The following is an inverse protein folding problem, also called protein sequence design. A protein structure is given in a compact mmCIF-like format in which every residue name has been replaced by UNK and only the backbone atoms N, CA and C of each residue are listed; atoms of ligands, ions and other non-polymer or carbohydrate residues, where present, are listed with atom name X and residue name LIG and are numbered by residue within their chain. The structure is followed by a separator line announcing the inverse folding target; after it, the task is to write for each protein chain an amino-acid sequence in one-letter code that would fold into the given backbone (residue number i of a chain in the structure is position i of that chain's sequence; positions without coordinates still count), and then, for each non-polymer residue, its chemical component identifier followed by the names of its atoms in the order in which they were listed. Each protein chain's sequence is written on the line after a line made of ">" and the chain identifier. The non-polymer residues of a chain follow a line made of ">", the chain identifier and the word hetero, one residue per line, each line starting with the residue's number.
data_IF_348866008338
#
_entry.id   IF_348866008338
#
_cell.length_a   1.000
_cell.length_b   1.000
_cell.length_c   1.000
_cell.angle_alpha   90.00
_cell.angle_beta   90.00
_cell.angle_gamma   90.00
#
_symmetry.space_group_name_H-M   'P 1'
#
loop_
_entity.id
_entity.type
_entity.pdbx_description
1 polymer ?
#
# COMPACT_ATOMS: atom_id res chain seq x y z
N UNK A 1 -2.08 4.95 -39.20
CA UNK A 1 -2.43 5.32 -37.24
C UNK A 1 -3.12 4.47 -37.27
N UNK A 2 -2.87 3.49 -36.39
CA UNK A 2 -3.37 2.29 -35.87
C UNK A 2 -4.47 2.68 -34.74
N UNK A 3 -5.36 2.42 -34.56
CA UNK A 3 -6.93 2.66 -33.57
C UNK A 3 -6.93 1.82 -33.00
N UNK A 4 -6.31 0.91 -33.24
CA UNK A 4 -6.20 -0.36 -31.53
C UNK A 4 -4.84 0.05 -30.94
N UNK A 5 -4.99 0.35 -29.50
CA UNK A 5 -3.92 0.89 -28.41
C UNK A 5 -3.38 -0.52 -28.67
N UNK A 6 -4.15 -1.78 -28.33
CA UNK A 6 -2.88 -2.65 -27.58
C UNK A 6 -2.10 -3.23 -29.17
N UNK A 7 -2.76 -3.36 -30.38
CA UNK A 7 -1.84 -3.31 -31.65
C UNK A 7 -0.82 -2.19 -31.78
N UNK A 8 -1.05 -1.14 -31.32
CA UNK A 8 0.10 -0.06 -31.51
C UNK A 8 0.99 -0.26 -30.40
N UNK A 9 0.44 -0.86 -28.98
CA UNK A 9 1.81 -1.35 -28.68
C UNK A 9 2.57 -2.87 -29.02
N UNK A 10 1.88 -3.36 -29.15
CA UNK A 10 2.79 -4.61 -29.83
C UNK A 10 3.61 -3.85 -30.81
N UNK A 11 2.95 -3.49 -31.93
CA UNK A 11 3.84 -2.61 -33.19
C UNK A 11 5.03 -2.14 -32.59
N UNK A 12 5.06 -1.13 -31.71
CA UNK A 12 6.05 -0.42 -30.86
C UNK A 12 7.25 -1.04 -30.23
N UNK A 13 6.29 -2.43 -29.22
CA UNK A 13 7.41 -3.20 -29.15
C UNK A 13 8.11 -4.12 -30.17
N UNK A 14 7.90 -4.23 -31.18
CA UNK A 14 8.45 -5.46 -32.26
C UNK A 14 9.31 -4.11 -33.01
N UNK A 15 8.70 -2.91 -33.26
CA UNK A 15 9.95 -1.88 -33.93
C UNK A 15 10.82 -1.92 -32.69
N UNK A 16 10.80 -1.82 -31.31
CA UNK A 16 12.31 -1.23 -30.59
C UNK A 16 12.85 -2.04 -30.08
N UNK A 17 12.51 -3.68 -30.17
CA UNK A 17 13.34 -5.21 -29.44
C UNK A 17 13.65 -5.82 -31.11
N UNK A 18 13.19 -5.88 -31.59
CA UNK A 18 13.52 -6.97 -32.84
C UNK A 18 13.82 -5.85 -34.39
N UNK A 19 12.97 -5.48 -35.13
CA UNK A 19 13.31 -4.48 -36.14
C UNK A 19 14.67 -2.95 -35.93
N UNK A 20 14.53 -2.37 -35.11
CA UNK A 20 15.62 -0.77 -34.90
C UNK A 20 17.15 -1.63 -34.36
N UNK A 21 17.21 -2.82 -33.76
CA UNK A 21 18.40 -3.44 -32.95
C UNK A 21 18.85 -4.04 -34.64
N UNK A 22 18.30 -4.32 -35.61
CA UNK A 22 18.66 -5.17 -36.62
C UNK A 22 18.97 -4.33 -37.54
N UNK A 23 18.52 -3.66 -37.81
CA UNK A 23 19.01 -2.00 -38.58
C UNK A 23 20.24 -1.29 -38.34
N UNK A 24 20.35 -0.61 -37.19
CA UNK A 24 21.43 -0.70 -36.51
C UNK A 24 22.70 -1.11 -37.15
N UNK A 25 22.45 -2.62 -36.57
CA UNK A 25 23.66 -3.54 -36.64
C UNK A 25 24.11 -3.41 -38.27
N UNK A 26 22.83 -3.75 -39.29
CA UNK A 26 23.56 -3.87 -40.52
C UNK A 26 23.99 -2.26 -41.00
N UNK A 27 23.46 -1.57 -40.72
CA UNK A 27 23.73 0.01 -41.88
C UNK A 27 24.67 0.85 -40.93
N UNK A 28 25.29 0.35 -39.65
CA UNK A 28 25.90 1.54 -38.88
C UNK A 28 25.25 2.91 -38.39
N UNK A 29 24.22 2.95 -38.18
CA UNK A 29 23.52 3.82 -37.72
C UNK A 29 22.75 4.00 -36.20
N UNK A 30 22.84 5.04 -36.02
CA UNK A 30 21.87 4.85 -34.32
C UNK A 30 20.38 5.76 -34.51
N UNK A 31 19.81 4.74 -34.40
CA UNK A 31 17.93 5.10 -34.31
C UNK A 31 17.77 5.84 -33.49
N UNK A 32 16.90 6.66 -33.08
CA UNK A 32 16.55 7.37 -32.34
C UNK A 32 14.62 7.61 -32.58
N UNK A 33 14.29 7.02 -32.00
CA UNK A 33 12.53 7.30 -31.55
C UNK A 33 12.17 8.88 -31.02
N UNK A 34 11.56 9.93 -32.06
CA UNK A 34 11.17 11.19 -31.85
C UNK A 34 9.81 10.89 -31.84
N UNK A 35 9.12 11.89 -30.81
CA UNK A 35 7.81 12.26 -31.06
C UNK A 35 6.60 12.28 -29.81
N UNK A 36 5.79 12.14 -30.04
CA UNK A 36 4.94 11.60 -28.28
C UNK A 36 4.83 10.33 -27.83
N UNK A 37 5.77 9.41 -28.47
CA UNK A 37 6.23 8.60 -27.35
C UNK A 37 7.69 8.41 -26.66
N UNK A 38 8.16 9.31 -27.33
CA UNK A 38 9.65 9.97 -26.64
C UNK A 38 9.74 10.82 -25.57
N UNK A 39 8.26 11.76 -25.52
CA UNK A 39 8.68 12.47 -24.94
C UNK A 39 7.59 12.01 -23.55
N UNK A 40 6.60 10.85 -24.02
CA UNK A 40 5.89 10.66 -23.22
C UNK A 40 6.44 9.54 -22.09
N UNK A 41 7.96 8.89 -22.44
CA UNK A 41 8.99 8.47 -21.62
C UNK A 41 9.74 8.93 -20.51
N UNK A 42 10.19 9.80 -21.40
CA UNK A 42 10.66 10.95 -20.88
C UNK A 42 10.17 11.46 -19.63
N UNK A 43 8.65 11.98 -19.57
CA UNK A 43 7.58 12.86 -19.11
C UNK A 43 7.39 11.24 -17.50
N UNK A 44 7.20 9.90 -18.00
CA UNK A 44 7.28 9.10 -17.10
C UNK A 44 8.28 8.75 -16.00
N UNK A 45 9.72 9.02 -16.59
CA UNK A 45 10.66 8.89 -15.63
C UNK A 45 10.62 10.46 -14.70
N UNK A 46 10.49 11.25 -15.75
CA UNK A 46 10.56 12.20 -14.65
C UNK A 46 9.11 12.32 -13.40
N UNK A 47 8.35 12.18 -13.88
CA UNK A 47 7.10 12.43 -13.32
C UNK A 47 7.13 10.74 -11.78
N UNK A 48 8.07 10.18 -12.28
CA UNK A 48 8.22 8.85 -11.17
C UNK A 48 9.32 9.45 -10.14
N UNK A 49 10.25 10.05 -10.46
CA UNK A 49 11.76 10.63 -9.82
C UNK A 49 10.71 11.90 -8.93
N UNK A 50 10.07 12.60 -9.34
CA UNK A 50 9.71 13.33 -8.84
C UNK A 50 8.05 13.46 -7.59
N UNK A 51 7.26 11.98 -8.16
CA UNK A 51 6.49 11.65 -7.20
C UNK A 51 7.20 11.04 -5.94
N UNK A 52 8.74 10.11 -5.87
CA UNK A 52 9.03 9.54 -5.13
C UNK A 52 9.79 10.84 -4.07
N UNK A 53 10.27 12.08 -4.69
CA UNK A 53 10.84 12.93 -3.97
C UNK A 53 9.71 13.61 -3.15
N UNK A 54 8.51 14.10 -3.73
CA UNK A 54 7.23 14.50 -3.29
C UNK A 54 6.74 14.42 -1.91
N UNK A 55 6.38 12.13 -2.50
CA UNK A 55 6.11 11.80 -1.08
C UNK A 55 7.17 11.94 0.01
N UNK A 56 8.33 11.52 -0.26
CA UNK A 56 9.70 11.79 0.62
C UNK A 56 9.50 12.95 1.70
N UNK A 57 9.40 14.48 0.60
CA UNK A 57 8.81 15.63 1.20
C UNK A 57 7.91 15.34 2.46
N UNK A 58 6.91 15.11 1.63
CA UNK A 58 5.44 15.04 2.48
C UNK A 58 5.63 14.19 3.52
N UNK A 59 6.62 13.23 3.80
CA UNK A 59 6.19 11.78 5.26
C UNK A 59 6.93 13.02 5.73
N UNK A 60 8.57 13.74 5.15
CA UNK A 60 9.28 14.13 6.62
C UNK A 60 8.51 15.54 6.73
N UNK A 61 7.61 16.53 6.57
CA UNK A 61 6.85 17.64 7.07
C UNK A 61 5.91 17.04 8.13
N UNK A 62 5.25 15.69 7.53
CA UNK A 62 3.72 15.06 8.50
C UNK A 62 4.96 14.40 9.53
N UNK A 63 5.55 13.75 9.53
CA UNK A 63 6.69 13.79 10.82
C UNK A 63 6.68 14.55 12.09
N UNK A 64 7.44 15.49 11.37
CA UNK A 64 7.77 16.95 11.75
C UNK A 64 6.35 17.32 12.41
N UNK A 65 5.32 17.70 11.83
CA UNK A 65 4.27 17.80 12.17
C UNK A 65 3.60 17.60 13.05
N UNK A 66 3.59 15.90 13.28
CA UNK A 66 2.69 15.24 14.44
C UNK A 66 3.58 14.68 15.08
N UNK A 67 5.12 15.15 14.87
CA UNK A 67 6.51 14.81 16.37
C UNK A 67 5.98 12.84 16.41
N UNK A 68 5.77 12.48 15.20
CA UNK A 68 5.92 10.89 15.07
C UNK A 68 5.78 10.52 13.79
N UNK A 69 6.58 9.08 14.01
CA UNK A 69 7.19 8.65 12.83
C UNK A 69 5.84 7.83 11.82
N UNK A 70 5.26 7.26 12.58
CA UNK A 70 4.20 6.56 12.60
C UNK A 70 3.35 7.35 11.95
N UNK A 71 2.62 8.34 12.57
CA UNK A 71 1.16 9.02 11.79
C UNK A 71 1.14 9.62 10.55
N UNK A 72 2.51 9.81 9.70
CA UNK A 72 2.50 9.65 8.28
C UNK A 72 2.07 8.91 7.55
N UNK A 73 2.85 7.44 7.99
CA UNK A 73 2.46 6.49 6.69
C UNK A 73 1.47 5.98 7.64
N UNK A 74 0.09 6.26 8.30
CA UNK A 74 -1.39 6.17 8.64
C UNK A 74 -1.69 7.03 6.91
N UNK A 75 -1.81 8.39 7.05
CA UNK A 75 -1.95 9.33 6.34
C UNK A 75 -1.70 9.15 4.50
N UNK A 76 -0.62 8.27 4.61
CA UNK A 76 -0.14 8.25 2.93
C UNK A 76 -0.54 6.62 2.93
N UNK A 77 -0.86 5.85 3.82
CA UNK A 77 -1.33 4.67 3.46
C UNK A 77 -3.20 4.13 2.75
N UNK A 78 -3.66 5.36 2.72
CA UNK A 78 -4.71 5.25 1.54
C UNK A 78 -4.61 6.04 0.26
N UNK A 79 -3.07 6.32 -0.30
CA UNK A 79 -3.11 6.41 -1.25
C UNK A 79 -3.46 5.12 -2.18
N UNK A 80 -2.08 4.84 -2.11
CA UNK A 80 -2.73 2.95 -2.93
C UNK A 80 -3.98 2.62 -3.78
N UNK A 81 -4.99 3.46 -2.27
CA UNK A 81 -6.57 2.84 -2.32
C UNK A 81 -7.49 3.92 -3.44
N UNK A 82 -6.87 5.29 -3.36
CA UNK A 82 -7.57 5.91 -4.22
C UNK A 82 -7.03 5.60 -5.34
N UNK A 83 -6.27 4.97 -6.14
CA UNK A 83 -5.68 4.65 -7.32
C UNK A 83 -6.85 3.62 -7.30
N UNK A 84 -7.20 2.39 -6.85
CA UNK A 84 -8.75 1.61 -6.91
C UNK A 84 -9.52 2.17 -7.87
N UNK A 85 -9.96 3.56 -7.48
CA UNK A 85 -11.33 4.07 -8.08
C UNK A 85 -10.76 4.57 -9.09
N UNK A 86 -9.90 5.12 -9.47
CA UNK A 86 -9.04 5.90 -10.73
C UNK A 86 -8.83 5.07 -11.49
N UNK A 87 -8.48 3.63 -11.36
CA UNK A 87 -8.19 2.38 -11.97
C UNK A 87 -9.55 1.91 -13.10
N UNK A 88 -10.62 1.76 -11.79
CA UNK A 88 -12.28 1.27 -12.17
C UNK A 88 -13.02 2.57 -12.64
N UNK A 89 -12.45 3.64 -12.74
CA UNK A 89 -12.91 4.77 -13.62
C UNK A 89 -12.47 4.89 -14.96
N UNK A 90 -11.19 4.62 -15.36
CA UNK A 90 -10.76 4.09 -16.63
C UNK A 90 -11.43 3.03 -17.21
N UNK A 91 -11.54 1.82 -16.42
CA UNK A 91 -12.13 0.55 -17.15
C UNK A 91 -13.47 0.83 -17.51
N UNK A 92 -14.13 1.48 -17.03
CA UNK A 92 -15.58 1.72 -17.10
C UNK A 92 -15.75 3.20 -18.04
N UNK A 93 -14.97 3.79 -18.71
CA UNK A 93 -14.78 4.60 -19.36
C UNK A 93 -14.28 4.21 -20.56
N UNK A 94 -13.60 3.14 -21.18
CA UNK A 94 -12.90 2.51 -21.95
C UNK A 94 -11.44 3.67 -22.46
N UNK A 95 -11.25 4.17 -21.62
CA UNK A 95 -10.03 4.91 -21.80
C UNK A 95 -9.06 4.51 -20.93
N UNK A 96 -7.68 3.92 -21.98
CA UNK A 96 -6.42 4.32 -21.80
C UNK A 96 -6.08 5.26 -20.49
N UNK A 97 -4.88 4.65 -19.50
CA UNK A 97 -3.96 5.14 -18.70
C UNK A 97 -3.20 6.06 -19.52
N UNK A 98 -3.15 7.33 -19.15
CA UNK A 98 -2.16 8.56 -19.88
C UNK A 98 -1.51 9.26 -19.18
N UNK A 99 -0.56 9.93 -19.59
CA UNK A 99 0.03 10.93 -19.10
C UNK A 99 -0.81 11.90 -18.21
N UNK A 100 -1.79 11.80 -18.45
CA UNK A 100 -3.18 13.65 -17.88
C UNK A 100 -3.52 12.45 -17.10
N UNK A 101 -3.77 11.03 -16.99
CA UNK A 101 -4.10 10.14 -15.81
C UNK A 101 -3.04 10.27 -15.10
N UNK A 102 -2.21 10.34 -14.95
CA UNK A 102 -1.09 10.54 -14.21
C UNK A 102 -0.96 11.76 -12.70
N UNK A 103 -1.21 13.10 -14.18
CA UNK A 103 -0.95 14.32 -13.55
C UNK A 103 -2.50 14.01 -12.93
N UNK A 104 -3.93 13.54 -13.33
CA UNK A 104 -4.67 13.84 -12.11
C UNK A 104 -4.71 12.02 -10.73
N UNK A 105 -3.43 11.53 -10.99
CA UNK A 105 -3.48 10.90 -9.55
C UNK A 105 -2.13 11.73 -8.70
N UNK A 106 -1.99 12.66 -8.90
CA UNK A 106 -0.96 13.31 -8.49
C UNK A 106 -1.85 14.37 -7.51
N UNK A 107 -2.41 15.14 -8.35
CA UNK A 107 -3.40 16.06 -8.14
C UNK A 107 -4.59 15.42 -7.10
N UNK A 108 -5.22 13.87 -7.34
CA UNK A 108 -5.54 13.37 -6.02
C UNK A 108 -5.41 12.94 -5.09
N UNK A 109 -4.06 12.59 -4.87
CA UNK A 109 -3.31 11.78 -3.81
C UNK A 109 -2.84 13.22 -3.05
N UNK A 110 -2.91 14.29 -3.38
CA UNK A 110 -2.80 15.81 -2.42
C UNK A 110 -4.10 16.16 -2.19
N UNK A 111 -5.32 16.32 -2.71
CA UNK A 111 -6.70 16.33 -1.72
C UNK A 111 -6.62 15.28 -0.65
N UNK A 112 -6.61 13.81 -1.16
CA UNK A 112 -6.58 12.79 -0.51
C UNK A 112 -5.92 12.52 0.66
N UNK A 113 -4.20 13.09 1.20
CA UNK A 113 -3.54 13.37 2.24
C UNK A 113 -4.11 14.47 2.61
N UNK A 114 -4.76 15.82 2.00
CA UNK A 114 -5.33 17.22 3.33
C UNK A 114 -6.27 16.51 3.68
N UNK A 115 -7.62 15.62 2.93
CA UNK A 115 -8.08 15.33 4.49
C UNK A 115 -7.89 14.28 5.34
N UNK A 116 -7.08 13.20 4.99
CA UNK A 116 -6.44 12.90 5.89
C UNK A 116 -6.00 13.29 6.78
N UNK A 117 -4.97 14.41 6.49
CA UNK A 117 -4.22 14.99 7.41
C UNK A 117 -5.01 15.90 8.73
N UNK A 118 -6.42 16.27 8.31
CA UNK A 118 -7.61 17.24 8.97
C UNK A 118 -7.93 16.11 9.83
N UNK A 119 -8.18 14.76 9.59
CA UNK A 119 -8.98 13.83 10.39
C UNK A 119 -7.98 13.21 11.04
N UNK A 120 -6.81 12.79 11.03
CA UNK A 120 -5.99 12.50 11.88
C UNK A 120 -5.73 13.90 12.71
N UNK A 121 -5.49 14.91 12.49
CA UNK A 121 -5.51 15.86 13.65
C UNK A 121 -6.78 16.26 14.44
N UNK A 122 -7.47 16.24 14.28
CA UNK A 122 -9.14 15.97 14.94
C UNK A 122 -8.98 14.89 15.55
N UNK A 123 -8.90 13.85 15.48
CA UNK A 123 -8.80 12.52 16.57
C UNK A 123 -7.48 12.63 17.03
N UNK A 124 -6.68 13.52 17.18
CA UNK A 124 -5.38 13.37 17.73
C UNK A 124 -5.74 14.60 18.87
N UNK A 125 -6.40 15.75 18.48
CA UNK A 125 -6.93 16.89 19.71
C UNK A 125 -8.29 15.88 20.28
N UNK A 126 -8.92 15.14 19.71
CA UNK A 126 -10.24 14.68 20.32
C UNK A 126 -9.46 13.60 21.35
N UNK A 127 -8.59 12.98 21.14
CA UNK A 127 -7.82 12.03 22.09
C UNK A 127 -7.37 12.28 23.29
N UNK A 128 -6.86 13.55 23.29
CA UNK A 128 -5.93 13.97 24.90
C UNK A 128 -7.56 14.44 25.99
N UNK A 129 -8.96 14.32 25.34
CA UNK A 129 -9.41 14.65 26.32
C UNK A 129 -10.37 13.29 26.56
N UNK A 130 -10.81 12.82 25.50
CA UNK A 130 -11.78 11.33 25.69
C UNK A 130 -11.13 10.05 25.96
N UNK A 131 -10.59 9.85 25.30
CA UNK A 131 -9.53 8.59 24.76
C UNK A 131 -9.66 8.68 23.51
N UNK A 132 -9.00 7.27 22.48
CA UNK A 132 -8.59 7.22 21.65
C UNK A 132 -10.06 6.69 20.59
N UNK A 133 -10.45 5.76 21.31
CA UNK A 133 -11.93 5.56 20.10
C UNK A 133 -12.84 6.08 20.31
N UNK A 134 -13.29 6.76 21.56
CA UNK A 134 -14.37 8.35 21.32
C UNK A 134 -13.88 8.77 20.87
N UNK A 135 -12.71 9.38 20.26
CA UNK A 135 -12.06 10.40 19.59
C UNK A 135 -12.36 10.09 18.18
N UNK A 136 -12.14 8.76 17.53
CA UNK A 136 -12.09 8.01 16.49
C UNK A 136 -13.78 8.84 16.37
N UNK A 137 -14.19 8.13 16.68
CA UNK A 137 -16.01 7.70 16.46
C UNK A 137 -16.31 9.78 16.41
N UNK A 138 -16.15 10.49 17.28
CA UNK A 138 -16.49 12.02 17.11
C UNK A 138 -15.98 12.59 15.95
N UNK A 139 -14.54 12.24 15.98
CA UNK A 139 -13.96 13.22 14.96
C UNK A 139 -14.49 12.35 13.28
N UNK A 140 -14.61 11.65 13.03
CA UNK A 140 -15.56 11.06 11.86
C UNK A 140 -16.98 11.33 11.43
N UNK A 141 -17.56 11.54 12.79
CA UNK A 141 -18.61 12.57 12.42
C UNK A 141 -18.49 13.79 12.63
N UNK A 142 -17.98 14.26 13.11
CA UNK A 142 -17.62 16.12 12.50
C UNK A 142 -16.81 16.62 10.95
N UNK A 143 -16.48 15.47 10.83
CA UNK A 143 -15.45 15.47 9.38
C UNK A 143 -16.23 14.75 8.50
N UNK A 144 -17.39 14.22 8.65
CA UNK A 144 -17.86 13.52 7.36
C UNK A 144 -18.65 14.40 6.58
N UNK A 145 -19.72 15.55 7.12
CA UNK A 145 -20.12 16.67 6.25
C UNK A 145 -18.90 17.19 5.58
N UNK A 146 -18.07 17.85 6.33
CA UNK A 146 -16.95 18.73 4.87
C UNK A 146 -16.01 17.68 4.14
N UNK A 147 -16.12 16.71 4.58
CA UNK A 147 -15.19 15.98 3.29
C UNK A 147 -15.83 15.21 2.37
N UNK A 148 -17.19 15.08 3.01
CA UNK A 148 -18.03 14.61 1.84
C UNK A 148 -18.56 15.91 0.66
N UNK A 149 -18.89 17.20 1.31
CA UNK A 149 -18.92 18.83 0.45
C UNK A 149 -18.27 18.74 -0.38
N UNK A 150 -16.86 18.74 -0.02
CA UNK A 150 -15.78 19.05 -0.60
C UNK A 150 -15.43 18.41 -1.79
N UNK A 151 -15.71 16.94 -1.62
CA UNK A 151 -15.30 16.05 -2.69
C UNK A 151 -16.83 15.97 -3.69
N UNK A 152 -18.05 16.03 -3.22
CA UNK A 152 -19.22 16.31 -3.66
C UNK A 152 -19.02 17.32 -4.63
N UNK A 153 -18.46 19.07 -4.27
CA UNK A 153 -18.33 19.43 -5.05
C UNK A 153 -17.63 19.42 -6.09
N UNK A 154 -16.59 18.98 -5.53
CA UNK A 154 -15.06 18.97 -7.13
C UNK A 154 -15.97 17.99 -8.04
N UNK A 155 -16.41 16.74 -7.40
CA UNK A 155 -16.52 15.51 -8.38
C UNK A 155 -17.68 16.71 -9.50
N UNK A 156 -18.75 16.68 -9.07
CA UNK A 156 -19.76 17.51 -9.29
C UNK A 156 -19.54 18.54 -11.03
N UNK A 157 -18.02 19.39 -10.08
CA UNK A 157 -17.69 20.06 -10.83
C UNK A 157 -17.17 19.72 -11.97
N UNK A 158 -16.51 18.57 -11.55
CA UNK A 158 -15.61 17.92 -13.02
C UNK A 158 -16.57 17.45 -14.08
N UNK A 159 -17.63 16.52 -13.09
CA UNK A 159 -18.62 15.67 -14.19
C UNK A 159 -18.69 16.31 -15.67
N UNK A 160 -19.48 17.27 -15.52
CA UNK A 160 -19.78 17.79 -17.19
C UNK A 160 -18.57 17.77 -18.09
N UNK A 161 -17.06 18.21 -17.86
CA UNK A 161 -16.20 17.42 -18.59
C UNK A 161 -15.99 16.00 -19.05
N UNK A 162 -16.86 15.26 -18.60
CA UNK A 162 -16.36 13.76 -18.87
C UNK A 162 -17.26 13.75 -20.08
N UNK A 163 -18.55 14.15 -20.16
CA UNK A 163 -19.91 14.37 -21.43
C UNK A 163 -19.00 15.11 -22.58
N UNK A 164 -18.68 16.25 -22.02
CA UNK A 164 -17.97 17.47 -23.21
C UNK A 164 -17.19 16.76 -24.68
N UNK A 165 -18.14 17.02 -25.55
CA UNK A 165 -17.49 16.12 -27.05
C UNK A 165 -16.19 17.18 -27.78
N UNK A 166 -15.83 18.12 -26.93
CA UNK A 166 -14.98 18.81 -27.60
C UNK A 166 -13.58 18.32 -27.63
N UNK A 167 -12.45 18.49 -28.70
CA UNK A 167 -11.35 17.78 -28.69
C UNK A 167 -10.21 18.04 -27.98
N UNK A 168 -10.17 19.68 -26.90
CA UNK A 168 -9.97 20.21 -25.64
C UNK A 168 -10.55 18.80 -24.62
N UNK A 169 -11.89 19.20 -24.63
CA UNK A 169 -12.18 18.13 -23.21
C UNK A 169 -11.78 16.53 -23.37
N UNK A 170 -11.66 16.00 -24.84
CA UNK A 170 -11.20 14.62 -24.95
C UNK A 170 -9.76 14.70 -24.31
N UNK A 171 -9.00 15.45 -24.67
CA UNK A 171 -7.77 15.41 -23.97
C UNK A 171 -7.49 15.32 -22.64
N UNK A 172 -8.25 16.27 -21.60
CA UNK A 172 -7.83 16.59 -20.71
C UNK A 172 -9.39 15.09 -19.84
N UNK A 173 -10.38 14.65 -20.45
CA UNK A 173 -10.43 13.31 -19.87
C UNK A 173 -10.06 12.20 -19.00
N UNK A 174 -9.02 11.96 -19.67
CA UNK A 174 -8.19 10.95 -18.38
C UNK A 174 -8.16 11.84 -16.79
N UNK A 175 -7.42 12.75 -17.01
CA UNK A 175 -7.78 13.46 -15.64
C UNK A 175 -8.65 13.34 -15.10
N UNK A 176 -9.77 13.86 -16.14
CA UNK A 176 -10.81 14.07 -15.05
C UNK A 176 -11.55 12.85 -14.56
N UNK A 177 -11.54 11.81 -14.97
CA UNK A 177 -11.93 10.54 -14.92
C UNK A 177 -11.08 9.83 -13.60
N UNK A 178 -9.61 10.17 -13.72
CA UNK A 178 -9.22 9.76 -12.38
C UNK A 178 -9.58 10.15 -11.12
N UNK A 179 -9.77 11.91 -11.50
CA UNK A 179 -9.78 12.80 -10.49
C UNK A 179 -11.56 12.17 -9.76
N UNK A 180 -12.30 12.16 -10.62
CA UNK A 180 -13.61 12.01 -10.02
C UNK A 180 -14.44 10.78 -9.20
N UNK A 181 -13.56 9.56 -10.10
CA UNK A 181 -13.60 8.20 -9.70
C UNK A 181 -12.36 7.90 -8.13
N UNK A 182 -11.27 8.32 -8.52
CA UNK A 182 -10.50 8.66 -7.37
C UNK A 182 -10.73 9.20 -6.09
N UNK A 183 -11.47 10.64 -6.21
CA UNK A 183 -11.47 11.39 -5.18
C UNK A 183 -13.01 10.68 -4.67
N UNK A 184 -13.82 9.83 -5.10
CA UNK A 184 -15.39 9.73 -4.86
C UNK A 184 -15.11 8.39 -4.11
N UNK A 185 -14.04 7.72 -4.55
CA UNK A 185 -13.65 6.46 -3.67
C UNK A 185 -12.68 6.86 -2.81
N UNK A 186 -11.79 7.72 -2.90
CA UNK A 186 -11.30 7.63 -1.59
C UNK A 186 -11.52 8.46 -0.75
N UNK A 187 -12.61 9.19 -0.66
CA UNK A 187 -13.18 10.01 0.73
C UNK A 187 -13.96 8.99 1.26
N UNK A 188 -14.62 7.90 0.99
CA UNK A 188 -14.98 7.17 1.54
C UNK A 188 -13.75 6.32 2.23
N UNK A 189 -12.75 5.82 2.00
CA UNK A 189 -11.50 4.88 1.85
C UNK A 189 -10.96 6.20 3.53
N UNK A 190 -10.81 7.33 3.33
CA UNK A 190 -10.19 8.49 4.14
C UNK A 190 -11.40 8.47 5.58
N UNK A 191 -12.30 8.32 5.46
CA UNK A 191 -13.38 7.92 6.67
C UNK A 191 -13.03 6.66 7.34
N UNK A 192 -12.89 5.56 6.68
CA UNK A 192 -13.44 4.13 7.17
C UNK A 192 -12.12 3.76 7.41
N UNK A 193 -10.91 3.60 6.63
CA UNK A 193 -9.12 3.28 6.69
C UNK A 193 -8.79 4.21 7.36
N UNK A 194 -8.34 5.19 7.64
CA UNK A 194 -7.92 6.60 8.21
C UNK A 194 -8.50 5.71 9.67
N UNK A 195 -9.41 5.68 10.36
CA UNK A 195 -9.73 5.55 11.77
C UNK A 195 -9.67 4.46 12.00
N UNK A 196 -9.35 2.89 11.41
CA UNK A 196 -9.20 1.56 11.35
C UNK A 196 -7.62 1.61 11.76
N UNK A 197 -7.10 1.53 10.71
CA UNK A 197 -5.06 2.03 10.43
C UNK A 197 -4.58 2.70 12.27
N UNK A 198 -5.41 3.74 12.18
CA UNK A 198 -5.39 4.73 13.85
C UNK A 198 -5.54 3.37 14.95
N UNK A 199 -6.68 2.82 15.04
CA UNK A 199 -7.10 1.82 15.56
C UNK A 199 -6.11 0.85 15.90
N UNK A 200 -5.70 0.47 14.79
CA UNK A 200 -4.84 -0.91 14.85
C UNK A 200 -3.26 -0.36 15.02
N UNK A 201 -2.67 0.68 15.23
CA UNK A 201 -1.78 1.44 15.21
C UNK A 201 -1.96 1.66 16.98
N UNK A 202 -2.88 1.86 17.78
CA UNK A 202 -3.16 2.05 19.28
C UNK A 202 -2.88 0.59 19.67
N UNK A 203 -3.83 -0.43 19.24
CA UNK A 203 -3.46 -2.01 19.85
C UNK A 203 -2.19 -2.09 19.77
N UNK A 204 -1.54 -2.12 18.20
CA UNK A 204 -0.12 -2.50 18.60
C UNK A 204 0.82 -2.00 19.29
N UNK A 205 1.00 -0.67 19.09
CA UNK A 205 1.76 0.29 20.31
C UNK A 205 1.55 -0.12 22.21
N UNK A 206 -0.04 -0.80 22.07
CA UNK A 206 0.07 -1.59 23.70
C UNK A 206 0.43 -2.64 23.92
N UNK A 207 0.36 -3.19 22.82
CA UNK A 207 0.82 -4.98 23.36
C UNK A 207 2.69 -4.75 22.79
N UNK A 208 3.26 -4.00 21.89
CA UNK A 208 4.74 -3.65 22.04
C UNK A 208 5.34 -3.38 23.53
N UNK A 209 4.24 -2.38 24.20
CA UNK A 209 4.75 -1.87 25.43
C UNK A 209 4.31 -2.88 26.74
N UNK A 210 3.19 -3.65 26.66
CA UNK A 210 3.43 -4.68 27.44
C UNK A 210 3.90 -5.97 27.42
N UNK A 211 4.91 -6.03 25.74
CA UNK A 211 5.72 -6.86 26.04
C UNK A 211 6.95 -6.64 26.14
N UNK A 212 7.09 -5.25 26.22
CA UNK A 212 8.64 -4.23 26.60
C UNK A 212 8.25 -4.59 28.44
N UNK A 213 7.53 -4.46 28.74
CA UNK A 213 7.07 -4.47 29.86
C UNK A 213 7.14 -6.04 30.90
N UNK A 214 6.95 -7.08 30.14
CA UNK A 214 7.07 -8.04 30.24
C UNK A 214 8.66 -8.64 30.57
N UNK A 215 9.08 -7.84 29.47
CA UNK A 215 10.76 -8.12 29.12
C UNK A 215 11.59 -7.89 30.33
N UNK A 216 11.61 -6.75 31.11
CA UNK A 216 11.98 -6.29 32.00
C UNK A 216 11.88 -6.87 33.26
N UNK A 217 10.52 -7.71 33.76
CA UNK A 217 10.64 -8.52 34.67
C UNK A 217 11.13 -9.61 35.01
N UNK A 218 12.14 -10.14 35.96
CA UNK A 218 12.99 -10.41 36.23
C UNK A 218 12.70 -11.89 36.76
N UNK A 219 11.47 -11.87 37.39
CA UNK A 219 11.34 -13.17 37.85
C UNK A 219 10.15 -13.56 37.75
N UNK A 220 9.60 -14.70 37.99
CA UNK A 220 8.06 -15.38 37.94
C UNK A 220 7.56 -16.20 36.27
N UNK A 221 6.38 -16.25 36.47
CA UNK A 221 5.73 -16.73 35.30
C UNK A 221 6.01 -16.12 33.74
N UNK A 222 5.92 -14.83 34.34
CA UNK A 222 6.46 -13.70 33.31
C UNK A 222 7.93 -14.49 32.22
N UNK A 223 8.69 -15.03 32.73
CA UNK A 223 9.86 -14.84 32.28
C UNK A 223 9.65 -16.47 31.48
N UNK A 224 8.82 -17.29 31.35
CA UNK A 224 8.36 -18.59 30.79
C UNK A 224 7.56 -17.92 29.44
N UNK A 225 6.63 -17.12 29.72
CA UNK A 225 6.51 -16.54 28.61
C UNK A 225 7.04 -15.61 28.34
N UNK A 226 7.88 -15.33 28.33
CA UNK A 226 8.90 -14.19 27.52
C UNK A 226 9.66 -15.51 27.00
N UNK A 227 9.97 -16.25 27.12
CA UNK A 227 11.14 -17.56 26.65
C UNK A 227 9.96 -18.19 25.20
N UNK A 228 8.93 -18.56 25.60
CA UNK A 228 8.06 -18.90 24.37
C UNK A 228 7.45 -17.85 23.45
N UNK A 229 7.47 -16.60 23.81
CA UNK A 229 7.46 -15.58 22.92
C UNK A 229 8.43 -14.84 22.07
N UNK A 230 9.95 -15.15 22.61
CA UNK A 230 10.97 -15.10 22.14
C UNK A 230 11.28 -16.15 21.14
N UNK A 231 11.00 -17.14 21.27
CA UNK A 231 11.60 -18.21 20.69
C UNK A 231 10.28 -18.41 19.35
N UNK A 232 9.08 -18.14 19.21
CA UNK A 232 8.41 -17.55 18.19
C UNK A 232 8.18 -16.63 17.63
N UNK A 233 8.83 -15.51 17.88
CA UNK A 233 9.61 -14.14 17.01
C UNK A 233 10.28 -14.76 16.39
N UNK A 234 11.65 -15.42 17.00
CA UNK A 234 12.50 -16.26 16.54
C UNK A 234 12.42 -16.86 15.21
N UNK A 235 11.73 -18.41 15.42
CA UNK A 235 10.95 -18.99 14.58
C UNK A 235 10.59 -18.26 13.42
N UNK A 236 9.58 -17.31 13.49
CA UNK A 236 9.23 -16.76 12.36
C UNK A 236 10.05 -15.80 11.54
N UNK A 237 10.81 -14.99 12.29
CA UNK A 237 11.98 -14.46 11.35
C UNK A 237 13.19 -15.43 10.47
N UNK A 238 13.29 -16.45 11.84
CA UNK A 238 13.60 -18.05 10.66
C UNK A 238 13.23 -17.96 8.98
N UNK A 239 12.03 -18.41 9.50
CA UNK A 239 10.91 -19.16 8.37
C UNK A 239 10.87 -17.80 7.36
N UNK A 240 10.48 -16.35 7.70
CA UNK A 240 10.58 -15.26 6.41
C UNK A 240 11.91 -15.53 6.03
N UNK A 241 13.30 -15.51 6.85
CA UNK A 241 14.41 -15.88 5.75
C UNK A 241 15.00 -16.72 5.02
N UNK A 242 14.10 -17.71 5.24
CA UNK A 242 14.96 -18.92 4.59
C UNK A 242 13.52 -19.13 3.30
N UNK A 243 12.42 -18.68 3.77
CA UNK A 243 11.58 -19.16 2.53
C UNK A 243 11.51 -17.77 1.55
N UNK A 244 10.84 -16.72 1.93
CA UNK A 244 10.58 -15.43 1.28
C UNK A 244 12.19 -14.96 0.87
N UNK A 245 12.96 -14.43 2.05
CA UNK A 245 14.36 -13.74 2.22
C UNK A 245 15.68 -14.63 1.27
N UNK A 246 15.01 -15.74 1.08
CA UNK A 246 16.09 -16.57 -0.24
C UNK A 246 15.49 -16.75 -1.57
N UNK A 247 14.14 -16.59 -1.60
CA UNK A 247 13.91 -16.26 -3.14
C UNK A 247 14.15 -15.06 -3.54
N UNK A 248 13.94 -13.93 -2.45
CA UNK A 248 13.95 -12.49 -3.14
C UNK A 248 15.81 -12.63 -3.18
N UNK A 249 16.66 -12.94 -2.91
CA UNK A 249 18.15 -12.57 -3.20
C UNK A 249 19.05 -13.42 -4.01
N UNK A 250 18.27 -14.93 -4.21
CA UNK A 250 18.31 -16.47 -5.23
C UNK A 250 17.71 -16.38 -6.14
N UNK A 251 16.59 -16.56 -6.44
CA UNK A 251 15.50 -16.55 -7.22
C UNK A 251 14.36 -17.84 -7.11
N UNK A 252 15.19 -18.24 -6.40
CA UNK A 252 14.64 -20.04 -5.76
C UNK A 252 14.60 -20.40 -4.22
N UNK A 253 14.17 -21.15 -4.19
CA UNK A 253 13.40 -22.04 -2.77
C UNK A 253 14.46 -22.74 -2.58
N UNK A 254 15.32 -23.30 -1.79
CA UNK A 254 15.86 -23.93 -0.85
C UNK A 254 15.73 -25.42 -0.59
N UNK A 255 16.20 -26.52 -1.15
CA UNK A 255 16.30 -27.91 -1.60
C UNK A 255 15.32 -28.28 -0.08
N UNK A 256 15.58 -27.78 0.84
CA UNK A 256 15.03 -28.30 2.04
C UNK A 256 13.24 -28.33 1.85
N UNK A 257 12.95 -27.07 1.95
CA UNK A 257 11.91 -26.62 1.49
C UNK A 257 10.88 -27.17 0.33
N UNK A 258 12.17 -27.70 -0.75
CA UNK A 258 11.04 -28.46 -1.91
C UNK A 258 10.96 -29.99 -1.48
N UNK A 259 11.49 -30.51 -0.52
CA UNK A 259 11.10 -31.82 -0.45
C UNK A 259 10.05 -31.51 0.77
N UNK A 260 9.74 -30.60 1.67
CA UNK A 260 8.29 -30.79 2.27
C UNK A 260 7.31 -30.26 1.80
N UNK A 261 7.17 -29.69 0.85
CA UNK A 261 6.14 -29.34 -0.60
C UNK A 261 5.71 -29.73 -1.51
N UNK A 262 5.63 -30.83 -1.78
CA UNK A 262 5.81 -31.14 -3.24
C UNK A 262 4.47 -30.75 -4.44
N UNK A 263 3.64 -30.52 -3.92
CA UNK A 263 2.05 -30.32 -4.91
C UNK A 263 2.51 -28.68 -5.04
N UNK A 264 3.33 -27.84 -4.63
CA UNK A 264 3.32 -26.19 -4.71
C UNK A 264 4.07 -25.79 -5.80
N UNK A 265 5.35 -26.69 -6.74
CA UNK A 265 6.47 -26.83 -7.77
C UNK A 265 6.02 -26.36 -8.93
N UNK A 266 4.36 -26.02 -9.05
CA UNK A 266 3.81 -25.53 -10.67
C UNK A 266 3.20 -24.23 -10.24
N UNK A 267 3.76 -23.89 -9.39
CA UNK A 267 3.39 -21.59 -9.26
C UNK A 267 4.63 -21.06 -8.85
N UNK A 268 5.14 -20.56 -9.30
CA UNK A 268 6.32 -19.47 -9.26
C UNK A 268 6.76 -19.30 -7.78
N UNK A 269 8.36 -19.49 -7.81
CA UNK A 269 9.20 -19.75 -6.50
C UNK A 269 8.94 -18.81 -5.49
N UNK A 270 8.16 -17.57 -5.81
CA UNK A 270 7.48 -16.35 -5.34
C UNK A 270 6.23 -16.75 -4.12
N UNK A 271 5.49 -17.50 -5.05
CA UNK A 271 4.03 -17.89 -4.55
C UNK A 271 3.94 -18.67 -3.69
N UNK A 272 5.07 -19.73 -3.95
CA UNK A 272 5.59 -20.77 -3.03
C UNK A 272 5.98 -20.94 -1.56
N UNK A 273 7.38 -19.44 -1.79
CA UNK A 273 7.77 -19.15 -0.31
C UNK A 273 6.70 -18.43 0.35
N UNK A 274 5.93 -17.82 -0.45
CA UNK A 274 4.87 -17.17 0.24
C UNK A 274 3.62 -18.15 1.29
N UNK A 275 3.16 -18.69 0.56
CA UNK A 275 2.47 -20.43 1.03
C UNK A 275 3.17 -20.99 2.07
N UNK A 276 4.25 -21.27 2.09
CA UNK A 276 5.06 -21.87 3.08
C UNK A 276 5.49 -21.01 4.43
N UNK A 277 5.77 -19.76 3.97
CA UNK A 277 5.59 -18.65 5.49
C UNK A 277 4.64 -18.57 6.06
N UNK A 278 3.30 -18.50 5.65
CA UNK A 278 1.73 -18.20 5.83
C UNK A 278 1.64 -19.36 6.42
N UNK A 279 1.88 -20.98 5.78
CA UNK A 279 1.26 -22.01 7.04
C UNK A 279 2.45 -22.26 7.56
N UNK A 280 3.33 -22.30 7.63
CA UNK A 280 4.17 -22.55 9.10
C UNK A 280 4.26 -20.79 10.23
N UNK A 281 4.03 -19.73 9.80
CA UNK A 281 3.87 -18.75 10.54
C UNK A 281 2.49 -19.02 11.56
N UNK A 282 1.22 -19.71 10.93
CA UNK A 282 0.36 -20.30 11.43
C UNK A 282 0.27 -21.50 12.18
N UNK A 283 1.18 -22.14 11.99
CA UNK A 283 1.81 -23.10 12.55
C UNK A 283 2.67 -23.15 14.28
N UNK A 284 3.30 -21.74 13.53
CA UNK A 284 4.56 -21.34 15.17
C UNK A 284 3.77 -20.91 15.95
N UNK A 285 2.32 -20.53 15.72
CA UNK A 285 1.37 -19.56 16.47
C UNK A 285 0.47 -20.20 17.13
N UNK A 286 0.41 -21.39 16.50
CA UNK A 286 -0.53 -22.50 17.25
C UNK A 286 0.53 -23.42 18.09
N UNK A 287 1.04 -23.90 17.72
CA UNK A 287 2.36 -24.44 18.91
C UNK A 287 2.72 -23.51 19.86
N UNK A 288 2.88 -22.06 19.49
CA UNK A 288 3.08 -21.55 20.85
C UNK A 288 1.85 -21.21 22.07
N UNK A 289 0.72 -21.04 21.18
CA UNK A 289 -0.41 -21.00 22.16
C UNK A 289 -0.79 -22.21 22.98
N UNK A 290 -0.44 -23.57 22.42
CA UNK A 290 -0.75 -24.64 22.97
C UNK A 290 0.63 -24.88 23.87
N UNK A 291 1.68 -24.96 23.99
CA UNK A 291 2.87 -24.68 25.05
C UNK A 291 2.46 -23.25 25.96
N UNK A 292 1.96 -22.11 25.51
CA UNK A 292 1.47 -21.41 26.34
C UNK A 292 0.28 -21.88 27.80
N UNK A 293 -0.73 -22.64 26.71
CA UNK A 293 -1.35 -23.18 27.94
C UNK A 293 -0.94 -23.99 29.30
N UNK A 294 -0.06 -25.03 28.22
CA UNK A 294 0.38 -25.96 29.37
C UNK A 294 1.40 -25.00 30.22
N UNK A 295 2.67 -24.63 29.92
CA UNK A 295 3.26 -23.56 30.77
C UNK A 295 2.32 -22.62 31.99
N UNK A 296 2.23 -22.46 31.12
CA UNK A 296 1.16 -20.93 32.09
C UNK A 296 -0.05 -21.56 33.26
N UNK A 297 -0.43 -22.96 32.79
CA UNK A 297 -1.58 -23.38 34.07
C UNK A 297 -0.66 -23.16 34.97
N UNK A 298 -1.95 -22.62 35.62
CA UNK A 298 -1.53 -22.30 37.00
C UNK A 298 -1.64 -23.66 37.90
N UNK A 299 -0.80 -23.68 38.80
CA UNK A 299 -0.40 -24.82 39.55
C UNK A 299 -1.49 -24.55 40.76
N UNK A 300 -2.60 -25.74 41.11
CA UNK A 300 -3.78 -25.82 41.81
C UNK A 300 -3.17 -25.69 43.02
N UNK A 301 -3.08 -24.59 43.77
CA UNK A 301 -2.84 -24.50 45.23
C UNK A 301 -3.63 -26.12 45.79
N UNK A 302 -3.09 -27.36 46.65
CA UNK A 302 -3.22 -27.79 47.15
C UNK A 302 -3.43 -27.58 48.03
N UNK A 303 -5.08 -27.50 48.75
CA UNK A 303 -5.56 -26.76 50.20
C UNK A 303 -5.19 -28.08 51.02
N UNK A 304 -4.37 -27.48 52.01
CA UNK A 304 -3.98 -27.96 53.14
C UNK A 304 -4.05 -27.54 54.32
#
# INVERSE_FOLDING_TARGET
>A
AEDDPDRATEVQRALADDILPDIEQRFGVASRQSGLAEQQRAFLGDAQLGLIFCLLAIYMILAWVFASWTRPIVVMAVIPFGLIGAIYGHNQWGVPLSMFSIVGMIGMTGIIINDSIVLVSTIDEYSRKRGLYPAIIDAVADRLRPVFLTTATTVMGLTPLLYEGSSQAEFLRPTVITLVYGLGFGMVLVLLLVPAVLAVQADLEHQITAIRRGLKMKSGPATRARLLLSGAVLAVAALFATTIGTVAVTGALPPVWLAAVPPLVGKGAMVSAFALFMTGTVGVLVLTYLAGLLVLRPKSRKAG
#
